data_IF_947563563367
#
_entry.id   IF_947563563367
#
_cell.length_a   1.000
_cell.length_b   1.000
_cell.length_c   1.000
_cell.angle_alpha   90.00
_cell.angle_beta   90.00
_cell.angle_gamma   90.00
#
_symmetry.space_group_name_H-M   'P 1'
#
loop_
_entity.id
_entity.type
_entity.pdbx_description
1 polymer ?
#
# COMPACT_ATOMS: atom_id res chain seq x y z
N UNK A 1 -52.98 4.26 -8.35
CA UNK A 1 -52.19 4.45 -6.80
C UNK A 1 -51.17 3.72 -7.28
N UNK A 2 -50.16 4.44 -7.52
CA UNK A 2 -48.68 3.38 -7.17
C UNK A 2 -48.10 4.22 -5.92
N UNK A 3 -47.73 3.72 -4.82
CA UNK A 3 -46.77 4.08 -4.13
C UNK A 3 -45.33 3.78 -4.43
N UNK A 4 -44.98 5.17 -4.81
CA UNK A 4 -43.53 5.50 -5.27
C UNK A 4 -42.90 5.94 -3.70
N UNK A 5 -42.55 4.65 -2.57
CA UNK A 5 -41.93 5.35 -1.54
C UNK A 5 -40.42 5.65 -2.31
N UNK A 6 -40.14 7.25 -2.54
CA UNK A 6 -38.73 7.79 -2.64
C UNK A 6 -38.11 7.80 -1.24
N UNK A 7 -37.34 6.82 -0.78
CA UNK A 7 -36.31 6.41 -0.34
C UNK A 7 -35.70 7.40 -0.55
N UNK A 8 -35.85 8.47 0.37
CA UNK A 8 -34.74 9.07 0.86
C UNK A 8 -33.71 8.72 1.54
N UNK A 9 -32.79 8.43 0.63
CA UNK A 9 -31.50 7.80 0.94
C UNK A 9 -30.44 9.38 1.74
N UNK A 10 -30.84 8.58 2.98
CA UNK A 10 -29.71 9.86 4.06
C UNK A 10 -28.58 9.32 3.28
N UNK A 11 -27.85 9.87 2.84
CA UNK A 11 -26.78 10.14 2.69
C UNK A 11 -26.11 10.66 4.48
N UNK A 12 -25.43 9.25 4.94
CA UNK A 12 -24.69 9.08 5.88
C UNK A 12 -23.37 9.88 5.47
N UNK A 13 -23.78 11.00 5.74
CA UNK A 13 -22.32 12.32 6.32
C UNK A 13 -22.22 11.58 7.59
N UNK A 14 -21.69 10.76 7.92
CA UNK A 14 -21.52 9.99 8.80
C UNK A 14 -19.96 10.82 8.96
N UNK A 15 -19.87 11.79 9.84
CA UNK A 15 -19.06 12.58 10.53
C UNK A 15 -17.73 11.79 10.54
N UNK A 16 -17.23 11.65 9.96
CA UNK A 16 -15.66 11.33 10.51
C UNK A 16 -15.57 12.17 11.46
N UNK A 17 -15.87 11.50 12.42
CA UNK A 17 -15.50 12.01 14.07
C UNK A 17 -13.93 11.32 13.90
N UNK A 18 -12.77 11.69 14.20
CA UNK A 18 -11.62 11.20 14.07
C UNK A 18 -11.34 9.60 14.39
N UNK A 19 -11.01 8.98 13.64
CA UNK A 19 -11.08 7.33 13.69
C UNK A 19 -10.22 7.13 14.76
N UNK A 20 -10.76 7.12 16.04
CA UNK A 20 -9.54 6.13 17.02
C UNK A 20 -8.49 5.42 15.55
N UNK A 21 -6.88 5.64 15.78
CA UNK A 21 -6.00 4.81 15.34
C UNK A 21 -6.47 3.12 15.61
N UNK A 22 -7.14 2.64 15.25
CA UNK A 22 -7.42 1.13 15.13
C UNK A 22 -6.15 -0.05 14.63
N UNK A 23 -5.25 0.15 15.54
CA UNK A 23 -4.26 -0.48 15.29
C UNK A 23 -4.50 -1.95 14.14
N UNK A 24 -3.62 -2.02 13.10
CA UNK A 24 -3.91 -2.71 11.92
C UNK A 24 -4.03 -3.91 12.38
N UNK A 25 -5.43 -5.15 11.74
CA UNK A 25 -4.92 -6.25 11.85
C UNK A 25 -4.22 -6.79 12.36
N UNK A 26 -4.01 -7.64 12.43
CA UNK A 26 -2.47 -8.55 13.19
C UNK A 26 -1.83 -9.20 11.99
N UNK A 27 -2.84 -9.35 11.23
CA UNK A 27 -2.50 -10.32 9.85
C UNK A 27 -1.54 -9.62 9.01
N UNK A 28 -1.80 -8.10 9.23
CA UNK A 28 -1.61 -6.99 8.34
C UNK A 28 -0.29 -6.82 8.59
N UNK A 29 -0.17 -6.66 10.22
CA UNK A 29 1.51 -6.38 10.87
C UNK A 29 2.35 -7.36 10.16
N UNK A 30 2.00 -8.63 10.44
CA UNK A 30 2.72 -9.58 9.60
C UNK A 30 3.07 -9.79 8.09
N UNK A 31 2.62 -9.18 7.67
CA UNK A 31 2.67 -9.09 6.34
C UNK A 31 3.90 -8.05 5.93
N UNK A 32 3.30 -6.59 6.55
CA UNK A 32 4.44 -5.99 7.00
C UNK A 32 5.95 -6.51 7.33
N UNK A 33 6.12 -6.81 8.33
CA UNK A 33 7.50 -7.24 8.79
C UNK A 33 8.09 -8.13 7.52
N UNK A 34 7.35 -9.32 7.08
CA UNK A 34 8.16 -10.21 5.89
C UNK A 34 8.39 -9.00 4.92
N UNK A 35 7.68 -7.84 4.55
CA UNK A 35 7.78 -7.31 3.39
C UNK A 35 9.27 -6.62 3.45
N UNK A 36 9.28 -5.86 5.31
CA UNK A 36 10.63 -5.29 5.58
C UNK A 36 11.71 -6.06 5.59
N UNK A 37 11.98 -7.40 5.87
CA UNK A 37 13.03 -8.77 5.94
C UNK A 37 12.93 -9.20 4.41
N UNK A 38 11.90 -9.09 3.31
CA UNK A 38 11.99 -9.72 1.73
C UNK A 38 12.07 -8.94 0.96
N UNK A 39 12.64 -7.84 1.43
CA UNK A 39 12.75 -6.89 0.22
C UNK A 39 13.91 -6.08 0.65
N UNK A 40 15.12 -6.39 -0.95
CA UNK A 40 16.50 -5.84 -0.56
C UNK A 40 16.28 -4.25 0.06
N UNK A 41 17.25 -3.49 0.94
CA UNK A 41 17.43 -2.71 1.47
C UNK A 41 17.79 -1.25 0.27
N UNK A 42 18.45 -2.33 -0.68
CA UNK A 42 18.93 -1.07 -1.69
C UNK A 42 17.51 -0.45 -2.32
N UNK A 43 16.78 -1.23 -2.90
CA UNK A 43 15.26 -1.31 -3.52
C UNK A 43 14.45 -0.41 -2.81
N UNK A 44 14.49 -0.89 -1.39
CA UNK A 44 13.59 0.23 -0.30
C UNK A 44 14.40 1.28 -0.07
N UNK A 45 15.75 1.84 -0.35
CA UNK A 45 15.61 2.84 -0.72
C UNK A 45 16.06 3.70 -1.49
N UNK A 46 15.66 3.18 -2.82
CA UNK A 46 15.58 3.85 -3.96
C UNK A 46 14.13 4.34 -4.26
N UNK A 47 13.03 3.73 -3.56
CA UNK A 47 11.74 3.38 -3.49
C UNK A 47 11.46 5.24 -2.61
N UNK A 48 12.15 5.06 -1.61
CA UNK A 48 12.01 5.58 -0.51
C UNK A 48 12.37 7.56 -1.21
N UNK A 49 13.81 7.66 -1.71
CA UNK A 49 14.27 8.43 -2.88
C UNK A 49 13.33 9.05 -3.57
N UNK A 50 12.42 8.02 -4.67
CA UNK A 50 11.70 8.21 -5.68
C UNK A 50 10.55 9.21 -4.56
N UNK A 51 10.06 8.55 -3.65
CA UNK A 51 8.66 9.26 -3.02
C UNK A 51 9.11 10.49 -2.40
N UNK A 52 10.25 10.70 -1.82
CA UNK A 52 10.68 12.23 -1.25
C UNK A 52 10.67 13.11 -2.45
N UNK A 53 11.43 12.52 -3.76
CA UNK A 53 11.23 13.64 -4.94
C UNK A 53 9.76 13.55 -5.52
N UNK A 54 8.82 13.01 -5.29
CA UNK A 54 7.72 13.28 -5.50
C UNK A 54 6.40 13.78 -4.63
N UNK A 55 7.15 13.99 -3.42
CA UNK A 55 6.65 14.74 -2.39
C UNK A 55 7.30 16.40 -2.82
N UNK A 56 8.60 16.62 -2.98
CA UNK A 56 8.73 18.08 -3.18
C UNK A 56 8.62 18.21 -4.51
N UNK A 57 7.78 17.87 -5.25
CA UNK A 57 7.03 18.49 -6.81
C UNK A 57 5.63 18.57 -6.08
N UNK A 58 5.32 18.44 -4.88
CA UNK A 58 3.62 18.52 -4.64
C UNK A 58 2.79 17.52 -4.50
N UNK A 59 3.68 16.29 -4.54
CA UNK A 59 2.74 15.06 -4.49
C UNK A 59 2.40 14.92 -3.06
N UNK A 60 1.03 13.96 -2.83
CA UNK A 60 0.74 13.85 -1.95
C UNK A 60 1.58 12.66 -0.95
N UNK A 61 1.69 12.15 0.04
CA UNK A 61 2.00 11.11 1.01
C UNK A 61 1.62 10.10 0.40
N UNK A 62 2.31 8.83 0.16
CA UNK A 62 1.49 7.21 -0.15
C UNK A 62 0.49 7.29 0.96
N UNK A 63 -0.64 6.35 0.81
CA UNK A 63 -1.56 6.07 1.88
C UNK A 63 -0.78 3.84 2.19
N UNK A 64 -0.74 3.52 3.20
CA UNK A 64 -0.70 2.77 3.39
C UNK A 64 -0.52 1.63 2.88
N UNK A 65 -1.94 1.73 2.32
CA UNK A 65 -1.93 0.60 1.41
C UNK A 65 -1.20 0.46 0.39
N UNK A 66 -0.98 2.09 -0.42
CA UNK A 66 -0.04 1.83 -1.25
C UNK A 66 1.22 2.00 -1.50
N UNK A 67 1.68 1.84 0.34
CA UNK A 67 3.11 1.54 0.31
C UNK A 67 3.53 0.33 0.65
N UNK A 68 2.52 -0.49 1.09
CA UNK A 68 2.68 -2.03 1.04
C UNK A 68 2.44 -2.38 -0.75
N UNK A 69 1.62 -1.96 -1.45
CA UNK A 69 1.81 -2.34 -3.01
C UNK A 69 2.99 -2.31 -3.74
N UNK A 70 3.51 -0.95 -3.49
CA UNK A 70 4.70 -0.91 -3.94
C UNK A 70 5.75 -1.57 -3.29
N UNK A 71 6.35 -2.05 -1.84
CA UNK A 71 6.71 -3.15 -1.30
C UNK A 71 6.76 -4.57 -2.12
N UNK A 72 5.68 -5.41 -2.09
CA UNK A 72 5.18 -6.22 -3.03
C UNK A 72 6.05 -6.20 -4.42
N UNK A 73 5.98 -5.25 -5.03
CA UNK A 73 5.65 -5.05 -6.58
C UNK A 73 7.62 -5.05 -6.26
N UNK A 74 8.29 -4.20 -5.02
CA UNK A 74 10.33 -4.72 -5.41
C UNK A 74 9.95 -6.15 -4.57
N UNK A 75 9.49 -6.67 -3.96
CA UNK A 75 9.84 -8.25 -3.82
C UNK A 75 9.72 -8.74 -4.98
N UNK A 76 8.67 -8.52 -5.56
CA UNK A 76 8.40 -9.71 -7.03
C UNK A 76 9.64 -9.10 -8.00
N UNK A 77 10.23 -8.02 -8.24
CA UNK A 77 11.14 -7.75 -9.11
C UNK A 77 12.61 -8.39 -7.99
N UNK A 78 12.42 -8.24 -7.25
CA UNK A 78 13.89 -8.57 -6.53
C UNK A 78 13.48 -10.76 -6.87
N UNK A 79 12.52 -11.05 -6.37
CA UNK A 79 12.09 -12.84 -6.90
C UNK A 79 12.60 -12.96 -8.36
N UNK A 80 12.22 -12.37 -9.48
CA UNK A 80 12.05 -12.21 -10.76
C UNK A 80 13.89 -11.84 -10.98
N UNK A 81 14.55 -11.15 -10.49
CA UNK A 81 16.20 -10.75 -10.83
C UNK A 81 16.54 -12.16 -10.08
N UNK A 82 16.65 -12.49 -8.85
CA UNK A 82 17.34 -14.07 -8.70
C UNK A 82 17.10 -15.22 -9.20
N UNK A 83 15.46 -15.27 -9.78
CA UNK A 83 15.47 -16.24 -10.86
C UNK A 83 15.87 -16.20 -12.02
N UNK A 84 16.07 -15.02 -12.67
CA UNK A 84 16.86 -15.08 -14.01
C UNK A 84 18.24 -15.30 -13.88
N UNK A 85 18.66 -14.86 -12.80
CA UNK A 85 20.34 -14.63 -12.51
C UNK A 85 20.88 -16.48 -12.30
N UNK A 86 19.93 -17.01 -11.55
CA UNK A 86 19.89 -18.26 -11.18
C UNK A 86 19.77 -19.20 -12.46
N UNK A 87 18.96 -18.92 -13.94
CA UNK A 87 19.05 -19.71 -15.13
C UNK A 87 20.28 -19.44 -16.03
N UNK A 88 20.81 -18.22 -15.69
CA UNK A 88 21.78 -17.89 -16.55
C UNK A 88 22.98 -18.69 -16.32
N UNK A 89 23.49 -18.95 -15.13
CA UNK A 89 24.40 -19.33 -14.56
C UNK A 89 24.60 -21.19 -14.39
N UNK A 90 23.43 -21.65 -15.21
CA UNK A 90 23.01 -22.93 -15.26
C UNK A 90 23.14 -23.35 -17.12
#
# INVERSE_FOLDING_TARGET
>A
MAGYEYEHWHHHHQSVGVDEEEAPPVHLLAVDAFLEEAVPADMVAAARREEEARLRRGGRPRSREDGMKEMLRLWAKSVARKAIASVVVN
#
